data_IF_287296696754
#
_entry.id   IF_287296696754
#
_cell.length_a   1.000
_cell.length_b   1.000
_cell.length_c   1.000
_cell.angle_alpha   90.00
_cell.angle_beta   90.00
_cell.angle_gamma   90.00
#
_symmetry.space_group_name_H-M   'P 1'
#
loop_
_entity.id
_entity.type
_entity.pdbx_description
1 polymer ?
#
# COMPACT_ATOMS: atom_id res chain seq x y z
N UNK A 1 24.28 4.37 36.06
CA UNK A 1 23.19 4.90 35.45
C UNK A 1 24.01 4.90 34.29
N UNK A 2 23.99 3.89 33.39
CA UNK A 2 24.61 3.80 31.97
C UNK A 2 24.54 2.62 30.97
N UNK A 3 23.40 1.85 31.21
CA UNK A 3 22.78 0.77 30.07
C UNK A 3 21.46 1.03 29.37
N UNK A 4 20.86 1.92 30.01
CA UNK A 4 19.29 2.17 29.28
C UNK A 4 19.21 2.99 28.08
N UNK A 5 20.28 3.55 27.61
CA UNK A 5 20.55 4.50 26.38
C UNK A 5 20.51 3.32 24.93
N UNK A 6 21.21 2.49 25.07
CA UNK A 6 21.59 1.84 23.96
C UNK A 6 20.36 0.99 23.32
N UNK A 7 19.23 0.77 24.53
CA UNK A 7 18.11 0.09 23.58
C UNK A 7 17.04 1.08 22.93
N UNK A 8 17.40 1.88 22.99
CA UNK A 8 16.16 3.18 22.11
C UNK A 8 16.52 3.08 20.86
N UNK A 9 17.67 3.51 20.66
CA UNK A 9 18.93 4.06 19.19
C UNK A 9 18.27 3.05 18.38
N UNK A 10 18.28 1.20 18.38
CA UNK A 10 17.76 0.25 17.14
C UNK A 10 16.54 0.34 17.06
N UNK A 11 15.93 0.71 17.94
CA UNK A 11 14.03 0.87 17.67
C UNK A 11 13.66 2.36 16.98
N UNK A 12 14.07 3.09 17.05
CA UNK A 12 14.17 3.86 16.19
C UNK A 12 14.34 3.99 14.79
N UNK A 13 15.39 3.51 14.64
CA UNK A 13 15.97 2.93 13.49
C UNK A 13 15.02 1.43 12.41
N UNK A 14 14.46 0.73 12.92
CA UNK A 14 13.63 0.54 12.80
C UNK A 14 11.98 0.71 12.62
N UNK A 15 11.87 1.54 13.06
CA UNK A 15 10.77 2.14 12.80
C UNK A 15 10.97 3.30 11.80
N UNK A 16 12.22 3.91 11.41
CA UNK A 16 12.20 4.86 10.11
C UNK A 16 12.46 3.71 8.91
N UNK A 17 13.01 2.37 9.08
CA UNK A 17 13.05 1.24 8.11
C UNK A 17 11.59 0.50 7.94
N UNK A 18 10.42 0.87 9.02
CA UNK A 18 9.22 0.70 8.35
C UNK A 18 8.43 1.41 7.59
N UNK A 19 9.00 2.58 7.54
CA UNK A 19 8.47 3.82 6.45
C UNK A 19 8.78 3.81 4.85
N UNK A 20 9.62 3.04 4.67
CA UNK A 20 9.86 2.91 3.54
C UNK A 20 8.84 1.82 2.91
N UNK A 21 7.78 1.08 3.50
CA UNK A 21 6.50 0.09 2.88
C UNK A 21 6.51 1.02 1.48
N UNK A 22 7.04 0.54 0.41
CA UNK A 22 6.81 1.21 -1.19
C UNK A 22 5.53 0.60 -1.12
N UNK A 23 4.08 1.16 -1.34
CA UNK A 23 3.15 0.81 -1.31
C UNK A 23 3.16 -0.42 -2.72
N UNK A 24 2.80 -1.29 -2.55
CA UNK A 24 3.30 -2.89 -3.07
C UNK A 24 2.05 -2.33 -3.94
N UNK A 25 1.44 -1.74 -5.58
CA UNK A 25 0.60 -1.92 -6.51
C UNK A 25 0.66 -2.79 -6.78
N UNK A 26 -0.60 -3.69 -7.03
CA UNK A 26 -0.19 -5.01 -7.31
C UNK A 26 -0.81 -4.88 -8.78
N UNK A 27 0.46 -4.28 -9.56
CA UNK A 27 0.44 -3.80 -10.97
C UNK A 27 1.16 -5.94 -11.91
N UNK A 28 1.07 -5.72 -12.91
CA UNK A 28 1.62 -6.77 -13.85
C UNK A 28 1.99 -6.57 -15.23
N UNK A 29 3.13 -6.61 -15.63
CA UNK A 29 3.21 -6.24 -17.15
C UNK A 29 3.09 -7.46 -17.95
N UNK A 30 3.13 -7.44 -19.01
CA UNK A 30 3.19 -8.76 -19.62
C UNK A 30 4.75 -8.84 -20.18
N UNK A 31 5.46 -9.84 -20.79
CA UNK A 31 6.70 -10.08 -21.58
C UNK A 31 7.00 -9.65 -22.93
N UNK A 32 5.82 -9.25 -23.34
CA UNK A 32 6.24 -8.84 -25.25
C UNK A 32 6.18 -6.87 -25.13
N UNK A 33 6.57 -6.93 -26.37
CA UNK A 33 7.07 -5.50 -26.58
C UNK A 33 6.62 -5.27 -27.93
N UNK A 34 6.12 -4.07 -27.94
CA UNK A 34 5.83 -3.45 -28.97
C UNK A 34 7.06 -2.85 -30.13
N UNK A 35 7.08 -3.04 -31.32
CA UNK A 35 8.13 -2.62 -31.73
C UNK A 35 7.66 -0.52 -31.76
N UNK A 36 9.21 -0.08 -31.60
CA UNK A 36 9.48 1.58 -31.65
C UNK A 36 8.56 2.25 -33.20
N UNK A 37 8.78 0.89 -34.30
CA UNK A 37 8.70 2.06 -35.17
C UNK A 37 6.82 1.26 -35.36
N UNK A 38 5.96 1.41 -34.18
CA UNK A 38 4.38 1.34 -34.72
C UNK A 38 3.82 2.23 -33.67
N UNK A 39 2.88 3.17 -33.78
CA UNK A 39 2.03 3.99 -33.19
C UNK A 39 1.75 3.64 -31.88
N UNK A 40 1.65 2.36 -31.32
CA UNK A 40 1.01 1.66 -30.01
C UNK A 40 1.71 2.36 -28.82
N UNK A 41 2.80 2.80 -28.81
CA UNK A 41 2.36 3.03 -27.39
C UNK A 41 2.37 5.04 -27.52
N UNK A 42 1.96 5.60 -28.63
CA UNK A 42 1.16 6.86 -28.08
C UNK A 42 -0.33 7.04 -28.48
N UNK A 43 -0.68 5.57 -28.91
CA UNK A 43 -2.54 5.03 -28.63
C UNK A 43 -2.46 5.40 -27.44
N UNK A 44 -1.49 4.44 -26.94
CA UNK A 44 -1.64 3.63 -25.22
C UNK A 44 -1.59 4.99 -24.47
N UNK A 45 -0.67 6.04 -25.06
CA UNK A 45 -0.78 7.24 -24.10
C UNK A 45 -2.17 8.08 -23.97
N UNK A 46 -2.52 8.20 -24.97
CA UNK A 46 -3.86 8.72 -25.35
C UNK A 46 -5.09 8.03 -24.64
N UNK A 47 -4.98 6.62 -25.03
CA UNK A 47 -6.01 5.91 -24.59
C UNK A 47 -6.13 5.67 -23.04
N UNK A 48 -5.15 5.79 -22.34
CA UNK A 48 -5.04 4.88 -20.87
C UNK A 48 -5.74 6.33 -20.14
N UNK A 49 -5.30 7.86 -20.72
CA UNK A 49 -5.71 8.58 -19.54
C UNK A 49 -6.99 9.21 -19.30
N UNK A 50 -7.56 8.26 -20.90
CA UNK A 50 -8.94 8.94 -21.19
C UNK A 50 -10.16 8.03 -20.29
N UNK A 51 -9.57 6.75 -19.87
CA UNK A 51 -10.01 5.66 -18.83
C UNK A 51 -11.16 6.35 -18.06
N UNK A 52 -10.50 7.48 -16.89
CA UNK A 52 -10.75 7.94 -15.68
C UNK A 52 -12.10 8.76 -15.99
N UNK A 53 -12.13 9.45 -16.88
CA UNK A 53 -13.31 10.41 -16.95
C UNK A 53 -14.53 9.46 -17.69
N UNK A 54 -14.39 9.04 -18.67
CA UNK A 54 -15.16 7.51 -19.31
C UNK A 54 -16.07 6.75 -18.55
N UNK A 55 -15.30 5.82 -17.40
CA UNK A 55 -15.23 4.88 -16.84
C UNK A 55 -16.89 5.47 -15.75
N UNK A 56 -16.69 6.89 -15.23
CA UNK A 56 -17.97 7.39 -14.43
C UNK A 56 -18.68 8.08 -15.40
N UNK A 57 -18.78 8.79 -16.59
CA UNK A 57 -19.85 8.88 -17.52
C UNK A 57 -20.73 7.53 -17.94
N UNK A 58 -19.98 6.43 -17.80
CA UNK A 58 -20.56 5.41 -18.16
C UNK A 58 -21.00 4.01 -17.12
N UNK A 59 -21.49 4.68 -16.09
CA UNK A 59 -21.87 3.79 -14.49
C UNK A 59 -20.41 2.67 -14.38
N UNK A 60 -19.63 3.63 -14.68
CA UNK A 60 -18.10 2.33 -14.10
C UNK A 60 -17.57 1.45 -14.56
N UNK A 61 -17.79 1.07 -15.39
CA UNK A 61 -17.41 0.31 -16.90
C UNK A 61 -16.97 0.86 -18.08
N UNK A 62 -15.78 1.20 -18.42
CA UNK A 62 -15.74 1.50 -19.71
C UNK A 62 -14.19 0.50 -20.47
N UNK A 63 -14.98 0.50 -21.70
CA UNK A 63 -13.84 -0.41 -22.78
C UNK A 63 -13.57 0.24 -23.61
N UNK A 64 -12.42 0.55 -24.54
CA UNK A 64 -12.30 1.36 -25.27
C UNK A 64 -11.60 0.90 -26.41
N UNK A 65 -10.85 1.30 -27.75
CA UNK A 65 -9.79 0.65 -28.46
C UNK A 65 -9.43 1.21 -29.39
N UNK A 66 -8.18 1.90 -29.56
CA UNK A 66 -7.25 2.65 -30.68
C UNK A 66 -5.70 2.37 -31.25
N UNK A 67 -6.16 2.54 -32.07
CA UNK A 67 -4.96 2.03 -33.04
C UNK A 67 -3.79 0.06 -32.32
N UNK A 68 -5.32 -0.22 -32.43
CA UNK A 68 -4.51 -2.02 -32.16
C UNK A 68 -4.52 -1.85 -30.35
N UNK A 69 -4.32 -0.85 -29.76
CA UNK A 69 -4.82 -0.94 -27.87
C UNK A 69 -6.08 -1.35 -27.86
N UNK A 70 -6.52 -2.24 -27.07
CA UNK A 70 -7.55 -2.60 -26.04
C UNK A 70 -7.50 -1.89 -24.69
N UNK A 71 -8.02 -0.91 -23.79
CA UNK A 71 -8.13 -0.66 -22.31
C UNK A 71 -9.37 -1.11 -21.91
N UNK A 72 -9.23 -1.54 -21.06
CA UNK A 72 -10.81 -1.86 -19.57
C UNK A 72 -10.46 -0.88 -18.59
N UNK A 73 -11.14 -0.44 -18.07
CA UNK A 73 -11.21 -0.20 -16.52
C UNK A 73 -13.14 -0.06 -16.28
N UNK A 74 -12.78 -0.88 -14.89
CA UNK A 74 -13.69 -0.96 -13.67
C UNK A 74 -13.75 -0.16 -12.64
N UNK A 75 -14.72 -0.02 -12.26
CA UNK A 75 -14.92 0.37 -10.95
C UNK A 75 -15.87 -0.76 -9.79
N UNK A 76 -15.81 -0.95 -8.68
CA UNK A 76 -16.05 -1.71 -7.66
C UNK A 76 -17.36 -1.22 -7.36
N UNK A 77 -18.78 -1.84 -7.83
CA UNK A 77 -19.60 -1.37 -7.60
C UNK A 77 -20.05 -0.03 -6.09
N UNK A 78 -21.44 0.50 -6.27
CA UNK A 78 -21.08 1.56 -5.25
C UNK A 78 -19.89 1.78 -4.74
N UNK A 79 -19.28 2.63 -5.74
CA UNK A 79 -17.98 3.48 -5.58
C UNK A 79 -18.86 4.87 -5.59
N UNK A 80 -17.63 5.97 -4.81
CA UNK A 80 -18.07 7.56 -4.90
C UNK A 80 -17.67 7.80 -6.17
N UNK A 81 -17.92 9.02 -7.02
CA UNK A 81 -17.55 8.98 -8.22
C UNK A 81 -15.80 9.38 -8.33
N UNK A 82 -15.57 10.65 -7.41
CA UNK A 82 -14.33 11.55 -7.31
C UNK A 82 -13.44 9.93 -7.41
N UNK A 83 -13.76 9.35 -6.11
CA UNK A 83 -12.97 8.11 -5.70
C UNK A 83 -12.46 7.02 -6.74
N UNK A 84 -13.88 6.63 -7.50
CA UNK A 84 -13.55 6.05 -8.71
C UNK A 84 -12.66 6.59 -9.85
N UNK A 85 -12.59 7.69 -10.23
CA UNK A 85 -11.68 8.48 -11.58
C UNK A 85 -10.58 8.83 -10.45
N UNK A 86 -10.27 8.96 -9.77
CA UNK A 86 -8.71 9.27 -8.76
C UNK A 86 -8.01 7.71 -9.05
N UNK A 87 -9.20 6.80 -8.39
CA UNK A 87 -8.49 5.10 -8.53
C UNK A 87 -8.00 4.57 -9.55
N UNK A 88 -8.70 4.93 -11.11
CA UNK A 88 -8.61 4.70 -12.45
C UNK A 88 -7.65 5.49 -13.19
N UNK A 89 -7.37 6.81 -12.90
CA UNK A 89 -6.26 8.09 -12.99
C UNK A 89 -5.16 7.41 -12.80
N UNK A 90 -4.80 6.83 -10.92
CA UNK A 90 -3.75 6.44 -10.55
C UNK A 90 -2.96 4.94 -11.20
N UNK A 91 -3.98 3.87 -11.64
CA UNK A 91 -3.76 3.09 -12.01
C UNK A 91 -3.56 3.13 -13.76
N UNK A 92 -3.97 4.00 -14.51
CA UNK A 92 -3.26 3.97 -15.61
C UNK A 92 -1.95 4.62 -15.50
N UNK A 93 -2.02 5.46 -14.66
CA UNK A 93 -0.69 6.53 -14.90
C UNK A 93 0.39 5.23 -14.28
N UNK A 94 0.32 4.59 -13.31
CA UNK A 94 1.01 3.19 -12.71
C UNK A 94 1.44 2.81 -13.82
N UNK A 95 0.36 2.13 -14.46
CA UNK A 95 1.03 1.06 -15.74
C UNK A 95 1.79 1.63 -16.88
N UNK A 96 1.38 3.15 -17.61
CA UNK A 96 1.59 3.58 -18.35
C UNK A 96 3.84 3.84 -17.90
N UNK A 97 3.71 4.14 -16.42
CA UNK A 97 4.99 4.12 -15.86
C UNK A 97 6.00 3.18 -15.95
N UNK A 98 5.08 2.08 -14.84
CA UNK A 98 5.80 0.88 -14.75
C UNK A 98 5.95 -0.29 -15.87
N UNK A 99 4.98 -0.78 -16.57
CA UNK A 99 5.02 -1.07 -17.41
C UNK A 99 5.51 -0.62 -19.01
N UNK A 100 6.41 0.18 -19.27
CA UNK A 100 7.11 1.02 -20.08
C UNK A 100 6.97 0.16 -21.41
N UNK A 101 6.92 -0.01 -22.81
CA UNK A 101 7.25 -0.72 -24.00
C UNK A 101 6.68 -1.90 -23.69
N UNK A 102 5.66 -2.20 -22.92
CA UNK A 102 5.13 -3.59 -23.09
C UNK A 102 3.51 -3.74 -23.47
N UNK A 103 3.06 -4.79 -24.30
CA UNK A 103 1.87 -4.62 -25.13
C UNK A 103 0.85 -5.08 -24.06
N UNK A 104 0.95 -5.67 -22.98
CA UNK A 104 -0.19 -5.91 -22.19
C UNK A 104 0.26 -5.22 -20.62
N UNK A 105 -0.99 -4.95 -19.88
CA UNK A 105 -0.47 -4.73 -18.07
C UNK A 105 -2.29 -4.85 -18.12
N UNK A 106 -1.69 -5.04 -16.63
CA UNK A 106 -3.07 -4.88 -15.63
C UNK A 106 -2.67 -4.42 -14.27
N UNK A 107 -3.91 -4.25 -13.51
CA UNK A 107 -3.74 -3.03 -12.06
C UNK A 107 -5.21 -3.73 -12.03
N UNK A 108 -5.14 -4.17 -10.48
CA UNK A 108 -5.89 -3.76 -9.55
C UNK A 108 -5.45 -2.82 -8.58
N UNK A 109 -6.38 -1.84 -8.70
CA UNK A 109 -5.93 -0.65 -7.37
C UNK A 109 -6.67 -0.87 -6.56
N UNK A 110 -6.30 -0.47 -5.17
CA UNK A 110 -7.43 -0.52 -4.05
C UNK A 110 -6.56 0.31 -2.89
N UNK A 111 -7.25 1.59 -3.08
CA UNK A 111 -6.73 2.97 -1.97
C UNK A 111 -7.35 2.47 -0.93
N UNK A 112 -6.59 2.25 0.60
CA UNK A 112 -6.44 1.87 1.80
C UNK A 112 -7.87 3.07 2.65
N UNK A 113 -7.18 4.19 1.92
CA UNK A 113 -8.10 4.96 2.63
C UNK A 113 -9.39 6.19 2.34
N UNK A 114 -9.87 5.39 0.75
CA UNK A 114 -11.15 5.88 0.41
C UNK A 114 -11.76 4.44 0.30
N UNK A 115 -11.32 3.06 0.18
CA UNK A 115 -11.47 1.78 0.34
C UNK A 115 -12.39 1.71 -1.24
N UNK A 116 -11.91 2.60 -2.04
CA UNK A 116 -12.32 2.09 -3.57
C UNK A 116 -11.00 1.20 -4.17
N UNK A 117 -11.82 0.15 -4.84
CA UNK A 117 -11.13 -0.74 -5.49
C UNK A 117 -11.07 -0.62 -6.82
N UNK A 118 -10.32 -0.55 -7.86
CA UNK A 118 -10.63 -0.38 -9.04
C UNK A 118 -9.67 -1.43 -9.93
N UNK A 119 -9.84 -1.35 -11.89
CA UNK A 119 -9.03 -2.58 -12.13
C UNK A 119 -8.99 -1.47 -13.66
N UNK A 120 -7.60 -1.76 -14.48
CA UNK A 120 -7.58 -1.11 -15.49
C UNK A 120 -6.64 -2.37 -16.03
N UNK A 121 -6.43 -2.59 -17.34
CA UNK A 121 -6.06 -3.13 -18.56
C UNK A 121 -5.98 -3.01 -19.43
N UNK A 122 -4.80 -2.99 -20.26
CA UNK A 122 -4.87 -3.05 -21.66
C UNK A 122 -4.01 -4.32 -22.27
N UNK A 123 -3.93 -4.30 -23.41
CA UNK A 123 -3.30 -5.59 -24.24
C UNK A 123 -3.33 -5.09 -25.54
N UNK A 124 -2.62 -5.66 -26.40
CA UNK A 124 -2.10 -5.50 -28.34
C UNK A 124 -3.89 -6.17 -28.76
N UNK A 125 -4.01 -7.38 -27.68
CA UNK A 125 -5.14 -8.26 -28.31
C UNK A 125 -6.45 -7.58 -27.97
N UNK A 126 -7.78 -8.24 -29.07
CA UNK A 126 -9.12 -7.77 -28.77
C UNK A 126 -9.52 -9.16 -27.23
N UNK A 127 -9.61 -8.43 -26.61
CA UNK A 127 -10.06 -8.62 -24.61
C UNK A 127 -11.38 -8.74 -24.47
N UNK A 128 -12.21 -7.75 -25.34
CA UNK A 128 -13.70 -7.69 -24.69
C UNK A 128 -14.22 -9.07 -25.40
N UNK A 129 -15.23 -8.86 -23.73
CA UNK A 129 -16.05 -10.21 -23.39
C UNK A 129 -15.81 -11.75 -23.58
N UNK A 130 -13.91 -11.52 -23.35
CA UNK A 130 -13.31 -12.98 -23.41
C UNK A 130 -13.04 -12.93 -21.82
N UNK A 131 -13.84 -14.23 -21.48
CA UNK A 131 -12.88 -14.56 -20.05
C UNK A 131 -11.67 -14.50 -20.00
N UNK A 132 -10.93 -13.78 -19.19
CA UNK A 132 -9.83 -14.23 -18.59
C UNK A 132 -8.99 -14.09 -17.22
N UNK A 133 -8.83 -14.99 -16.32
CA UNK A 133 -8.35 -15.82 -15.48
C UNK A 133 -7.03 -15.14 -14.85
N UNK A 134 -6.10 -15.11 -16.17
CA UNK A 134 -4.70 -14.66 -15.63
C UNK A 134 -4.75 -13.45 -16.16
N UNK A 135 -3.89 -12.75 -15.56
CA UNK A 135 -2.85 -12.66 -14.22
C UNK A 135 -3.73 -12.44 -12.92
N UNK A 136 -3.34 -12.99 -12.11
CA UNK A 136 -3.90 -13.36 -10.47
C UNK A 136 -2.98 -12.19 -9.58
N UNK A 137 -3.95 -11.60 -9.12
CA UNK A 137 -3.54 -10.34 -8.15
C UNK A 137 -3.93 -10.40 -6.65
N UNK A 138 -3.17 -10.22 -5.49
CA UNK A 138 -3.55 -10.98 -4.07
C UNK A 138 -3.30 -9.70 -3.13
N UNK A 139 -4.24 -9.17 -2.18
CA UNK A 139 -3.65 -7.85 -1.13
C UNK A 139 -2.95 -9.39 -0.14
N UNK A 140 -2.01 -8.68 0.46
CA UNK A 140 -1.49 -9.69 1.70
C UNK A 140 -2.40 -9.41 3.11
N UNK A 141 -2.63 -10.40 3.92
CA UNK A 141 -3.71 -10.63 4.87
C UNK A 141 -3.05 -11.32 6.03
N UNK A 142 -3.56 -11.11 7.46
CA UNK A 142 -3.13 -11.41 8.16
C UNK A 142 -3.47 -12.92 8.72
N UNK A 143 -2.40 -13.75 9.47
CA UNK A 143 -2.18 -15.10 10.14
C UNK A 143 -3.66 -15.18 10.36
N UNK A 144 -4.35 -16.32 10.58
CA UNK A 144 -5.37 -17.12 11.43
C UNK A 144 -4.80 -17.34 13.08
N UNK A 145 -5.71 -17.19 13.94
CA UNK A 145 -4.94 -18.27 15.15
C UNK A 145 -5.63 -19.03 15.01
N UNK A 146 -5.02 -20.46 15.38
CA UNK A 146 -5.49 -21.82 15.14
C UNK A 146 -6.81 -21.83 15.58
N UNK A 147 -7.60 -22.40 14.87
CA UNK A 147 -9.22 -22.08 15.28
C UNK A 147 -9.48 -23.47 14.69
N UNK A 148 -10.46 -24.78 14.49
CA UNK A 148 -10.95 -25.63 14.61
C UNK A 148 -11.85 -25.39 12.63
N UNK A 149 -10.80 -25.52 11.85
CA UNK A 149 -11.38 -25.06 10.61
C UNK A 149 -12.69 -25.43 9.85
N UNK A 150 -12.96 -26.96 10.25
CA UNK A 150 -13.97 -27.89 9.46
C UNK A 150 -15.17 -26.82 9.23
N UNK A 151 -15.51 -26.97 10.51
CA UNK A 151 -17.21 -25.98 10.49
C UNK A 151 -16.66 -24.67 9.59
N UNK A 152 -15.74 -23.62 10.09
CA UNK A 152 -15.70 -22.76 9.14
C UNK A 152 -15.66 -22.71 7.36
N UNK A 153 -14.65 -23.90 6.95
CA UNK A 153 -15.29 -24.43 5.72
C UNK A 153 -16.63 -24.72 5.34
N UNK A 154 -17.52 -25.53 5.96
CA UNK A 154 -18.73 -25.48 5.68
C UNK A 154 -19.59 -23.80 5.18
N UNK A 155 -19.86 -23.43 6.59
CA UNK A 155 -20.22 -21.80 6.53
C UNK A 155 -19.79 -20.87 5.34
N UNK A 156 -18.61 -21.00 5.31
CA UNK A 156 -17.74 -20.27 4.15
C UNK A 156 -17.91 -20.89 2.64
N UNK A 157 -18.08 -22.03 2.42
CA UNK A 157 -18.35 -22.63 1.05
C UNK A 157 -19.71 -22.28 0.73
N UNK A 158 -20.91 -22.60 1.91
CA UNK A 158 -22.22 -22.19 1.44
C UNK A 158 -22.54 -20.64 1.23
N UNK A 159 -21.45 -19.68 2.39
CA UNK A 159 -22.03 -18.17 1.71
C UNK A 159 -21.37 -18.14 0.68
N UNK A 160 -20.27 -18.03 0.49
CA UNK A 160 -19.56 -18.43 -1.14
C UNK A 160 -20.29 -18.69 -2.64
N UNK A 161 -21.01 -19.95 -2.56
CA UNK A 161 -21.75 -20.36 -3.40
C UNK A 161 -23.06 -19.57 -3.84
N UNK A 162 -23.68 -19.32 -2.63
CA UNK A 162 -24.87 -18.39 -2.55
C UNK A 162 -24.66 -16.65 -2.87
N UNK A 163 -23.30 -16.44 -2.76
CA UNK A 163 -22.72 -15.09 -3.57
C UNK A 163 -22.21 -15.30 -4.70
N UNK A 164 -21.62 -16.14 -4.98
CA UNK A 164 -21.80 -16.49 -6.53
C UNK A 164 -22.68 -16.64 -7.34
N UNK A 165 -23.83 -17.33 -7.15
CA UNK A 165 -24.76 -17.48 -7.64
C UNK A 165 -26.06 -15.94 -7.73
N UNK A 166 -25.54 -15.16 -6.65
CA UNK A 166 -25.87 -13.56 -7.04
C UNK A 166 -25.68 -12.76 -7.95
N UNK A 167 -23.63 -12.69 -7.61
CA UNK A 167 -22.86 -11.98 -8.47
C UNK A 167 -22.55 -12.62 -9.86
N UNK A 168 -23.34 -13.84 -10.54
CA UNK A 168 -23.27 -14.14 -11.96
C UNK A 168 -24.59 -14.53 -12.27
N UNK A 169 -25.88 -13.68 -11.24
CA UNK A 169 -27.02 -13.63 -12.46
C UNK A 169 -27.48 -11.58 -12.75
N UNK A 170 -27.24 -11.24 -13.55
CA UNK A 170 -27.73 -10.29 -14.58
C UNK A 170 -28.62 -9.31 -14.04
N UNK A 171 -28.12 -7.90 -12.95
CA UNK A 171 -29.24 -7.16 -13.17
C UNK A 171 -29.16 -5.97 -14.37
N UNK A 172 -29.98 -6.87 -15.08
CA UNK A 172 -29.84 -5.92 -16.07
C UNK A 172 -30.67 -3.88 -16.08
N UNK A 173 -30.92 -3.92 -14.90
CA UNK A 173 -31.49 -2.26 -14.35
C UNK A 173 -29.48 -1.36 -14.57
N UNK A 174 -28.86 -1.77 -14.23
CA UNK A 174 -27.54 -1.50 -13.86
C UNK A 174 -26.44 -1.79 -14.75
N UNK A 175 -25.51 -0.85 -14.84
CA UNK A 175 -24.14 -0.91 -15.68
C UNK A 175 -23.02 -2.39 -14.99
N UNK A 176 -23.32 -2.19 -13.95
CA UNK A 176 -22.60 -3.27 -13.37
C UNK A 176 -23.13 -4.19 -12.73
N UNK A 177 -23.69 -5.12 -13.63
CA UNK A 177 -24.65 -6.20 -13.59
C UNK A 177 -24.58 -7.23 -12.90
N UNK A 178 -23.14 -7.22 -12.88
CA UNK A 178 -22.42 -8.82 -12.09
C UNK A 178 -21.95 -8.52 -10.70
N UNK A 179 -22.49 -8.30 -9.62
CA UNK A 179 -22.49 -7.68 -8.26
C UNK A 179 -23.05 -8.64 -7.29
N UNK A 180 -22.18 -9.43 -6.59
CA UNK A 180 -22.81 -9.88 -5.45
C UNK A 180 -22.29 -9.37 -3.80
N UNK A 181 -22.98 -9.25 -2.76
CA UNK A 181 -22.36 -9.77 -1.53
C UNK A 181 -23.40 -10.00 -0.46
N UNK A 182 -22.67 -10.38 0.61
CA UNK A 182 -23.01 -11.22 1.83
C UNK A 182 -22.60 -10.81 2.95
N UNK A 183 -23.31 -10.87 4.21
CA UNK A 183 -22.54 -10.79 5.17
C UNK A 183 -23.67 -12.18 6.00
N UNK A 184 -22.98 -12.66 7.34
CA UNK A 184 -23.65 -13.77 7.60
C UNK A 184 -22.72 -14.02 8.99
N UNK A 185 -23.37 -14.86 10.08
CA UNK A 185 -22.61 -14.79 11.73
C UNK A 185 -22.25 -16.27 11.18
N UNK A 186 -20.74 -16.37 11.71
CA UNK A 186 -20.46 -17.79 11.82
C UNK A 186 -19.69 -18.11 13.18
N UNK A 187 -20.05 -19.59 13.37
CA UNK A 187 -19.93 -19.96 14.80
C UNK A 187 -18.27 -19.40 15.05
N UNK A 188 -17.56 -19.37 14.95
CA UNK A 188 -15.73 -18.48 14.96
C UNK A 188 -15.59 -17.27 14.89
N UNK A 189 -16.44 -16.39 14.40
CA UNK A 189 -16.85 -14.88 14.29
C UNK A 189 -17.60 -14.28 13.99
N UNK A 190 -18.06 -13.37 14.68
CA UNK A 190 -19.32 -12.64 15.02
C UNK A 190 -19.91 -12.49 13.35
N UNK A 191 -19.00 -11.72 12.61
CA UNK A 191 -19.79 -11.36 10.69
C UNK A 191 -18.46 -11.59 9.96
N UNK A 192 -19.03 -12.65 9.20
CA UNK A 192 -18.43 -12.39 7.92
C UNK A 192 -18.34 -11.72 6.71
N UNK A 193 -17.90 -11.19 5.80
CA UNK A 193 -18.62 -10.14 4.91
C UNK A 193 -17.52 -10.51 3.44
N UNK A 194 -18.40 -10.75 2.64
CA UNK A 194 -17.89 -10.95 1.09
C UNK A 194 -18.29 -10.49 -0.11
N UNK A 195 -17.87 -10.16 -1.12
CA UNK A 195 -18.31 -9.19 -2.50
C UNK A 195 -17.33 -10.05 -3.73
N UNK A 196 -18.01 -10.20 -4.40
CA UNK A 196 -17.71 -10.68 -5.83
C UNK A 196 -18.45 -9.61 -6.71
N UNK A 197 -17.83 -9.65 -7.66
CA UNK A 197 -18.08 -8.85 -8.93
C UNK A 197 -17.45 -9.22 -10.41
N UNK A 198 -18.12 -9.13 -11.31
CA UNK A 198 -17.56 -9.41 -12.83
C UNK A 198 -17.46 -8.09 -13.72
N UNK A 199 -16.51 -7.96 -14.86
CA UNK A 199 -17.13 -7.55 -15.72
C UNK A 199 -18.31 -7.47 -16.45
N UNK A 200 -18.64 -6.89 -16.58
CA UNK A 200 -20.22 -6.57 -17.07
C UNK A 200 -20.12 -7.08 -18.57
N UNK A 201 -19.14 -7.35 -19.68
CA UNK A 201 -18.90 -7.94 -20.55
C UNK A 201 -19.05 -9.28 -20.93
N UNK A 202 -19.24 -9.91 -19.92
CA UNK A 202 -19.16 -11.60 -19.67
C UNK A 202 -20.22 -12.02 -19.56
N UNK A 203 -20.13 -13.18 -20.00
CA UNK A 203 -21.75 -13.94 -19.90
C UNK A 203 -22.00 -14.72 -18.43
N UNK A 204 -23.33 -14.62 -18.17
CA UNK A 204 -23.55 -15.10 -16.84
C UNK A 204 -22.72 -16.31 -16.62
N UNK A 205 -22.88 -17.18 -17.35
CA UNK A 205 -22.12 -18.45 -17.00
C UNK A 205 -20.21 -18.04 -16.87
N UNK A 206 -19.54 -17.12 -17.70
CA UNK A 206 -18.04 -17.22 -17.40
C UNK A 206 -17.63 -16.44 -16.65
N UNK A 207 -19.07 -15.21 -16.03
CA UNK A 207 -18.67 -15.07 -14.76
C UNK A 207 -18.65 -15.67 -13.74
N UNK A 208 -19.90 -16.59 -13.56
CA UNK A 208 -19.70 -17.45 -12.56
C UNK A 208 -18.56 -18.52 -12.63
N UNK A 209 -18.39 -19.10 -14.05
CA UNK A 209 -16.87 -19.79 -13.71
C UNK A 209 -15.59 -18.62 -12.73
N UNK A 210 -15.42 -17.58 -13.43
CA UNK A 210 -14.45 -16.93 -12.85
C UNK A 210 -14.15 -16.54 -11.52
N UNK A 211 -15.67 -16.75 -10.70
CA UNK A 211 -15.95 -16.03 -9.22
C UNK A 211 -15.74 -17.39 -8.55
N UNK A 212 -16.10 -18.92 -9.42
CA UNK A 212 -15.47 -19.97 -8.67
C UNK A 212 -13.87 -20.28 -8.97
N UNK A 213 -12.95 -19.70 -9.74
CA UNK A 213 -11.93 -19.82 -9.96
C UNK A 213 -11.45 -18.96 -8.79
N UNK A 214 -11.92 -18.11 -8.57
CA UNK A 214 -11.51 -17.03 -7.46
C UNK A 214 -11.58 -18.25 -6.00
N UNK A 215 -12.87 -18.98 -5.75
CA UNK A 215 -13.10 -19.38 -4.63
C UNK A 215 -12.12 -20.24 -4.70
N UNK A 216 -11.77 -21.28 -5.42
CA UNK A 216 -10.82 -22.49 -5.22
C UNK A 216 -9.62 -21.84 -5.32
N UNK A 217 -8.74 -20.73 -5.69
CA UNK A 217 -7.56 -20.39 -5.54
C UNK A 217 -7.42 -19.91 -4.01
N UNK A 218 -8.75 -18.81 -3.84
CA UNK A 218 -8.74 -18.63 -1.96
C UNK A 218 -8.31 -19.83 -1.04
N UNK A 219 -8.94 -20.93 -1.40
CA UNK A 219 -9.21 -22.18 -0.32
C UNK A 219 -7.81 -23.05 -0.41
N UNK A 220 -7.31 -22.75 -2.01
CA UNK A 220 -5.73 -23.29 -1.90
C UNK A 220 -4.81 -22.54 -1.75
N UNK A 221 -4.72 -21.20 -0.94
CA UNK A 221 -3.18 -19.81 -1.22
C UNK A 221 -4.15 -19.92 0.13
N UNK A 222 -4.91 -19.61 1.02
CA UNK A 222 -5.65 -18.26 2.09
C UNK A 222 -6.31 -18.96 2.93
N UNK A 223 -6.43 -20.08 2.91
CA UNK A 223 -7.39 -20.84 3.70
C UNK A 223 -7.09 -20.23 5.24
N UNK A 224 -5.83 -20.20 5.75
CA UNK A 224 -5.41 -19.85 6.78
C UNK A 224 -4.84 -18.84 7.05
N UNK A 225 -5.34 -17.77 6.58
CA UNK A 225 -5.64 -16.53 6.61
C UNK A 225 -6.96 -15.62 6.93
N UNK A 226 -6.99 -14.75 7.62
CA UNK A 226 -8.23 -13.90 8.00
C UNK A 226 -7.97 -12.50 6.64
N UNK A 227 -9.27 -13.10 6.17
CA UNK A 227 -9.55 -11.71 4.97
C UNK A 227 -8.85 -12.59 3.43
N UNK A 228 -9.46 -12.24 2.36
CA UNK A 228 -8.51 -11.92 1.64
C UNK A 228 -9.11 -11.52 0.38
N UNK A 229 -8.18 -10.95 -0.92
CA UNK A 229 -8.90 -10.05 -1.84
C UNK A 229 -7.86 -10.56 -3.21
N UNK A 230 -8.79 -11.44 -4.65
CA UNK A 230 -8.33 -11.83 -5.45
C UNK A 230 -8.67 -11.33 -6.71
N UNK A 231 -8.35 -10.61 -7.17
CA UNK A 231 -8.29 -9.88 -8.71
C UNK A 231 -8.00 -10.57 -9.56
N UNK A 232 -8.84 -10.86 -10.77
CA UNK A 232 -8.52 -11.17 -12.07
C UNK A 232 -9.09 -10.34 -13.29
N UNK A 233 -8.60 -10.22 -14.13
CA UNK A 233 -9.02 -9.28 -15.32
C UNK A 233 -10.55 -9.45 -15.51
N UNK A 234 -10.92 -10.54 -15.42
CA UNK A 234 -13.07 -10.38 -15.43
C UNK A 234 -13.21 -10.52 -14.13
N UNK A 235 -12.90 -10.78 -13.21
CA UNK A 235 -13.97 -11.08 -11.81
C UNK A 235 -12.64 -10.73 -10.59
N UNK A 236 -13.87 -10.31 -9.60
CA UNK A 236 -12.99 -10.01 -8.06
C UNK A 236 -13.52 -10.63 -7.40
N UNK A 237 -12.63 -10.66 -5.98
CA UNK A 237 -13.60 -11.47 -4.70
C UNK A 237 -12.73 -10.79 -4.13
N UNK A 238 -13.54 -10.28 -2.64
CA UNK A 238 -13.21 -10.26 -1.20
C UNK A 238 -13.70 -10.68 -0.02
N UNK A 239 -12.86 -11.23 1.05
CA UNK A 239 -14.15 -11.90 2.26
C UNK A 239 -13.09 -10.79 3.08
N UNK A 240 -13.90 -10.56 4.30
CA UNK A 240 -12.88 -9.99 5.40
C UNK A 240 -13.81 -10.39 6.51
N UNK A 241 -13.81 -9.67 8.15
CA UNK A 241 -14.24 -9.85 8.94
C UNK A 241 -15.06 -8.33 8.96
N UNK A 242 -14.63 -7.48 8.60
CA UNK A 242 -14.75 -5.69 8.74
C UNK A 242 -15.59 -5.44 7.26
N UNK A 243 -16.76 -4.64 7.10
CA UNK A 243 -17.71 -4.36 6.08
C UNK A 243 -16.72 -3.72 5.72
N UNK A 244 -16.94 -3.71 3.85
CA UNK A 244 -16.35 -2.64 2.83
C UNK A 244 -17.73 -1.61 2.57
N UNK A 245 -16.94 -0.01 2.70
CA UNK A 245 -17.64 1.07 2.39
C UNK A 245 -18.69 0.64 1.72
N UNK A 246 -19.67 1.44 1.57
CA UNK A 246 -20.88 1.26 0.18
C UNK A 246 -21.33 -0.13 -0.12
N UNK A 247 -20.24 -1.55 0.17
CA UNK A 247 -20.94 -2.45 -0.52
C UNK A 247 -22.50 -3.06 0.74
N UNK A 248 -22.36 -2.36 1.67
CA UNK A 248 -23.58 -3.26 2.69
C UNK A 248 -24.89 -2.07 2.81
N UNK A 249 -25.06 -0.76 2.56
CA UNK A 249 -25.02 0.00 3.14
C UNK A 249 -27.13 0.03 2.52
N UNK A 250 -27.21 -1.26 1.60
CA UNK A 250 -28.78 -1.27 1.18
C UNK A 250 -29.20 -3.06 1.40
N UNK A 251 -28.18 -4.20 2.36
CA UNK A 251 -28.39 -5.36 2.19
C UNK A 251 -29.68 -6.02 3.23
N UNK A 252 -30.44 -6.23 3.06
CA UNK A 252 -31.58 -6.91 3.95
C UNK A 252 -30.51 -8.32 4.52
N UNK A 253 -30.62 -8.48 6.08
CA UNK A 253 -29.65 -9.53 6.57
C UNK A 253 -30.38 -10.61 6.14
N UNK A 254 -29.77 -11.42 5.61
CA UNK A 254 -30.18 -13.21 5.70
C UNK A 254 -29.54 -13.69 6.74
N UNK A 255 -30.84 -14.47 7.52
CA UNK A 255 -31.11 -15.34 9.07
C UNK A 255 -30.08 -16.23 8.67
N UNK A 256 -29.51 -16.47 9.80
CA UNK A 256 -28.15 -17.89 10.35
C UNK A 256 -29.19 -18.83 10.30
N UNK A 257 -28.65 -20.32 9.91
CA UNK A 257 -29.09 -21.35 10.10
C UNK A 257 -29.53 -21.76 11.19
N UNK A 258 -30.28 -22.48 11.54
CA UNK A 258 -31.16 -23.07 12.99
C UNK A 258 -30.31 -23.77 13.87
N UNK A 259 -29.87 -22.60 14.65
CA UNK A 259 -28.75 -23.45 15.90
C UNK A 259 -29.51 -24.93 16.20
N UNK A 260 -29.20 -25.73 16.65
CA UNK A 260 -29.28 -27.01 17.57
C UNK A 260 -29.63 -26.38 18.67
N UNK A 261 -30.77 -27.03 19.88
CA UNK A 261 -30.71 -26.88 21.22
C UNK A 261 -29.70 -27.10 21.61
N UNK A 262 -28.62 -26.11 22.89
CA UNK A 262 -27.86 -26.28 23.74
C UNK A 262 -28.37 -27.08 25.01
N UNK A 263 -27.62 -28.14 25.36
CA UNK A 263 -27.82 -28.82 26.77
C UNK A 263 -27.38 -27.62 28.02
N UNK A 264 -28.39 -27.24 29.23
CA UNK A 264 -28.59 -26.64 30.15
C UNK A 264 -26.63 -26.85 30.70
N UNK A 265 -26.45 -25.24 31.09
CA UNK A 265 -25.07 -25.59 31.88
C UNK A 265 -24.70 -26.57 33.14
N UNK A 266 -24.03 -27.06 33.10
CA UNK A 266 -23.30 -27.99 34.30
C UNK A 266 -22.74 -26.97 34.86
N UNK A 267 -22.93 -26.95 36.44
CA UNK A 267 -22.54 -26.40 37.35
C UNK A 267 -20.62 -26.77 37.58
N UNK A 268 -19.86 -25.71 36.91
CA UNK A 268 -18.24 -26.08 37.13
C UNK A 268 -18.01 -25.65 38.17
N UNK A 269 -17.37 -26.19 39.56
CA UNK A 269 -16.77 -26.09 40.82
C UNK A 269 -16.00 -24.86 40.67
N UNK A 270 -16.32 -23.76 40.68
CA UNK A 270 -15.22 -22.59 40.84
C UNK A 270 -13.79 -23.18 42.34
N UNK A 271 -12.55 -23.79 41.72
CA UNK A 271 -11.67 -23.59 42.73
C UNK A 271 -11.03 -22.13 42.53
N UNK A 272 -11.31 -21.69 44.35
CA UNK A 272 -10.97 -20.39 44.80
C UNK A 272 -9.67 -20.16 44.87
N UNK A 273 -9.00 -19.39 43.24
CA UNK A 273 -8.00 -19.09 43.06
C UNK A 273 -7.73 -17.76 44.09
N UNK A 274 -6.32 -17.60 44.67
CA UNK A 274 -6.27 -15.82 45.36
C UNK A 274 -6.23 -15.18 44.57
N UNK A 275 -7.05 -13.71 45.36
CA UNK A 275 -7.10 -12.80 45.23
C UNK A 275 -5.81 -11.95 44.64
N UNK A 276 -5.54 -11.52 43.52
CA UNK A 276 -4.62 -11.07 42.88
C UNK A 276 -5.17 -9.32 43.34
N UNK A 277 -4.37 -8.49 44.33
CA UNK A 277 -4.00 -7.28 44.90
C UNK A 277 -3.97 -6.49 43.66
N UNK A 278 -4.81 -5.18 44.21
CA UNK A 278 -5.06 -4.17 44.13
C UNK A 278 -3.88 -3.12 43.33
N UNK A 279 -3.07 -3.61 43.72
CA UNK A 279 -1.27 -3.32 43.25
C UNK A 279 -0.89 -3.04 41.94
N UNK A 280 -1.31 -4.00 41.39
CA UNK A 280 -0.59 -4.18 39.82
C UNK A 280 -0.81 -3.25 38.81
N UNK A 281 -1.95 -2.35 38.86
CA UNK A 281 -2.78 -1.80 38.11
C UNK A 281 -2.36 0.18 38.20
N UNK A 282 -1.90 0.24 39.33
CA UNK A 282 -1.17 1.65 39.56
C UNK A 282 0.36 1.13 39.02
N UNK A 283 0.91 0.35 39.20
CA UNK A 283 2.59 0.27 38.77
C UNK A 283 2.61 0.61 37.20
N UNK A 284 1.53 -0.10 36.11
CA UNK A 284 1.77 -0.31 34.77
C UNK A 284 1.15 1.50 33.94
N UNK A 285 -0.05 1.95 34.81
CA UNK A 285 -1.13 2.92 34.56
C UNK A 285 0.17 4.33 34.65
N UNK A 286 0.49 4.57 35.55
CA UNK A 286 1.49 5.87 36.49
C UNK A 286 2.70 5.56 35.13
N UNK A 287 3.89 4.85 34.92
CA UNK A 287 4.80 5.25 33.79
C UNK A 287 4.36 5.37 32.38
N UNK A 288 3.03 4.77 32.10
CA UNK A 288 2.43 5.45 31.04
C UNK A 288 2.17 6.58 30.61
N UNK A 289 1.31 7.11 31.40
CA UNK A 289 0.69 8.39 31.51
C UNK A 289 1.89 9.61 31.79
N UNK A 290 3.05 9.51 32.77
CA UNK A 290 4.21 10.30 32.83
C UNK A 290 5.08 10.49 31.00
N UNK A 291 5.31 9.32 30.85
CA UNK A 291 6.11 8.77 29.54
C UNK A 291 5.44 9.67 28.35
N UNK A 292 3.86 9.49 28.07
CA UNK A 292 2.46 10.60 27.79
C UNK A 292 3.03 12.13 27.30
N UNK A 293 2.99 12.43 28.99
CA UNK A 293 3.36 14.06 29.75
C UNK A 293 4.77 14.65 29.00
N UNK A 294 5.53 13.57 29.04
CA UNK A 294 7.30 13.47 28.63
C UNK A 294 7.25 13.74 27.39
N UNK A 295 6.53 12.74 26.27
CA UNK A 295 6.11 13.32 24.80
C UNK A 295 5.59 14.29 24.16
N UNK A 296 4.79 14.59 24.73
CA UNK A 296 3.82 15.61 24.57
C UNK A 296 4.96 16.89 25.08
N UNK A 297 5.52 16.96 26.02
CA UNK A 297 6.33 18.45 26.29
C UNK A 297 7.69 18.43 25.47
N UNK A 298 7.85 17.26 24.82
CA UNK A 298 9.18 17.25 24.03
C UNK A 298 8.91 17.58 22.58
N UNK A 299 7.78 17.09 22.11
CA UNK A 299 7.08 17.87 20.87
C UNK A 299 6.67 19.21 21.14
N UNK A 300 6.44 19.45 21.85
CA UNK A 300 6.15 21.32 22.32
C UNK A 300 7.31 21.83 22.15
N UNK A 301 8.04 21.62 23.10
CA UNK A 301 9.39 22.40 23.02
C UNK A 301 10.09 21.98 21.80
N UNK A 302 10.20 21.20 21.11
CA UNK A 302 10.73 20.40 19.63
C UNK A 302 10.12 21.76 18.78
N UNK A 303 8.66 21.63 18.67
CA UNK A 303 8.10 22.94 17.76
C UNK A 303 8.24 24.03 18.47
N UNK A 304 8.81 24.77 19.79
CA UNK A 304 9.09 26.27 20.06
C UNK A 304 10.23 26.23 19.71
N UNK A 305 11.19 25.60 20.16
CA UNK A 305 12.90 25.31 19.48
C UNK A 305 12.71 25.45 17.51
N UNK A 306 11.92 24.76 17.02
CA UNK A 306 12.26 25.11 16.09
C UNK A 306 11.74 26.55 15.25
N UNK A 307 10.43 27.19 15.96
CA UNK A 307 9.92 28.16 15.78
C UNK A 307 11.14 29.60 15.86
N UNK A 308 11.73 28.95 17.23
CA UNK A 308 12.77 30.32 17.37
C UNK A 308 13.73 30.25 16.30
N UNK A 309 14.07 28.98 15.66
CA UNK A 309 15.31 28.74 14.57
C UNK A 309 14.60 29.48 13.29
N UNK A 310 13.49 29.32 13.10
CA UNK A 310 12.89 30.14 11.95
C UNK A 310 12.58 31.47 12.43
N UNK A 311 12.22 31.76 13.31
CA UNK A 311 12.66 33.60 13.57
C UNK A 311 14.06 33.48 13.86
N UNK A 312 14.89 33.15 14.47
CA UNK A 312 16.47 33.52 14.23
C UNK A 312 16.91 33.52 12.87
N UNK A 313 16.47 32.58 11.50
CA UNK A 313 16.62 32.61 9.86
C UNK A 313 16.14 33.75 9.31
N UNK A 314 15.23 34.52 9.63
CA UNK A 314 14.28 35.63 9.67
C UNK A 314 15.01 36.90 9.57
N UNK A 315 15.80 36.78 10.50
CA UNK A 315 16.12 38.22 11.26
C UNK A 315 18.04 38.35 10.81
N UNK A 316 18.83 37.10 10.28
CA UNK A 316 19.98 37.46 9.76
C UNK A 316 19.98 37.45 8.49
N UNK A 317 19.18 37.57 7.53
CA UNK A 317 19.14 38.32 5.90
C UNK A 317 19.13 40.00 5.61
N UNK A 318 20.08 40.47 6.50
CA UNK A 318 21.00 41.64 6.35
C UNK A 318 22.50 41.66 6.79
N UNK A 319 23.11 41.83 6.19
CA UNK A 319 24.53 42.47 6.06
C UNK A 319 25.67 40.78 5.90
N UNK A 320 26.01 40.98 4.73
CA UNK A 320 27.37 41.21 4.30
C UNK A 320 28.43 39.78 3.71
N UNK A 321 28.83 39.55 2.79
CA UNK A 321 29.48 38.95 2.40
C UNK A 321 29.90 37.82 1.92
N UNK A 322 29.96 37.16 1.06
CA UNK A 322 30.69 35.74 0.53
C UNK A 322 29.32 34.88 0.12
N UNK A 323 29.06 34.51 -0.79
CA UNK A 323 27.87 33.37 -1.56
C UNK A 323 28.83 32.06 -1.53
N UNK A 324 28.37 31.25 -0.07
CA UNK A 324 28.81 29.94 0.18
C UNK A 324 28.19 28.83 -0.93
N UNK A 325 28.34 28.32 -2.01
CA UNK A 325 27.19 27.56 -2.95
C UNK A 325 27.49 26.26 -1.88
N UNK A 326 25.94 26.12 -1.81
CA UNK A 326 25.51 25.14 -1.40
C UNK A 326 25.06 23.90 -2.00
N UNK A 327 25.48 22.46 -1.99
CA UNK A 327 25.77 21.52 -2.46
C UNK A 327 24.96 20.51 -1.59
N UNK A 328 23.33 19.60 -2.62
CA UNK A 328 23.28 18.92 -1.99
C UNK A 328 23.99 17.08 -1.61
N UNK A 329 23.49 16.91 -0.36
CA UNK A 329 24.55 15.76 0.37
C UNK A 329 24.00 14.54 -0.03
N UNK A 330 23.06 14.81 -1.32
CA UNK A 330 22.63 13.14 -2.05
C UNK A 330 23.52 13.35 -3.46
N UNK A 331 23.90 15.03 -3.45
CA UNK A 331 24.41 14.98 -4.67
C UNK A 331 25.82 15.00 -4.83
N UNK A 332 26.44 14.77 -3.88
CA UNK A 332 28.14 14.80 -3.03
C UNK A 332 28.42 13.23 -2.97
N UNK A 333 27.41 12.40 -2.34
CA UNK A 333 27.42 11.10 -2.93
C UNK A 333 27.33 10.23 -4.00
N UNK A 334 26.50 10.75 -4.97
CA UNK A 334 26.68 10.41 -6.37
C UNK A 334 27.61 10.62 -7.06
N UNK A 335 28.36 12.31 -6.74
CA UNK A 335 29.31 12.42 -7.10
C UNK A 335 30.91 11.95 -6.93
N UNK A 336 30.67 11.14 -5.92
CA UNK A 336 31.79 10.41 -5.48
C UNK A 336 31.70 9.22 -5.20
N UNK A 337 30.73 8.66 -5.88
CA UNK A 337 30.35 6.99 -5.65
C UNK A 337 30.21 6.14 -4.29
N UNK A 338 29.53 7.30 -3.40
CA UNK A 338 29.17 7.13 -1.89
C UNK A 338 30.72 7.32 -0.92
N UNK A 339 31.42 7.63 -1.49
CA UNK A 339 33.03 7.95 -1.23
C UNK A 339 33.85 6.66 -1.04
N UNK A 340 33.82 5.63 -2.15
CA UNK A 340 34.33 5.18 -2.65
C UNK A 340 35.93 5.03 -2.61
N UNK A 341 36.27 3.88 -1.81
CA UNK A 341 37.97 3.40 -1.57
C UNK A 341 38.71 3.91 -2.78
N UNK A 342 38.67 3.52 -3.69
CA UNK A 342 38.84 3.60 -5.33
C UNK A 342 38.97 5.03 -5.49
N UNK A 343 38.27 6.32 -5.48
CA UNK A 343 38.11 7.74 -5.33
C UNK A 343 38.73 8.03 -4.36
N UNK A 344 39.63 7.63 -3.46
CA UNK A 344 40.12 7.94 -2.44
C UNK A 344 41.80 8.94 -2.64
N UNK A 345 41.44 10.50 -2.87
CA UNK A 345 43.14 10.89 -3.24
C UNK A 345 44.13 11.39 -1.97
N UNK A 346 43.15 11.03 -0.57
CA UNK A 346 44.36 11.17 0.54
C UNK A 346 43.45 11.06 1.64
N UNK A 347 44.81 10.98 2.51
CA UNK A 347 44.05 10.74 4.30
C UNK A 347 44.97 11.61 5.11
N UNK A 348 44.51 12.09 6.16
CA UNK A 348 45.58 13.39 6.91
C UNK A 348 44.34 12.99 8.52
N UNK A 349 45.13 13.67 9.49
CA UNK A 349 44.41 13.39 10.89
C UNK A 349 43.08 13.48 10.76
N UNK A 350 42.54 14.46 10.21
CA UNK A 350 41.16 15.18 10.19
C UNK A 350 40.76 14.35 9.25
N UNK A 351 40.50 13.68 8.26
CA UNK A 351 39.56 12.79 6.94
C UNK A 351 40.41 12.42 6.12
N UNK A 352 39.71 12.10 5.25
CA UNK A 352 39.56 11.59 3.88
C UNK A 352 39.56 12.46 2.77
N UNK A 353 40.12 12.65 1.45
CA UNK A 353 40.05 13.70 0.20
C UNK A 353 39.12 12.47 -0.56
N UNK A 354 38.33 12.93 -1.29
CA UNK A 354 37.91 11.72 -2.19
C UNK A 354 37.61 12.67 -3.97
N UNK A 355 38.03 12.37 -4.87
CA UNK A 355 37.75 12.60 -6.23
C UNK A 355 36.06 12.38 -6.44
N UNK A 356 35.57 13.28 -6.94
CA UNK A 356 34.17 13.33 -6.88
C UNK A 356 33.88 14.13 -8.96
N UNK A 357 32.64 13.68 -9.10
CA UNK A 357 32.40 14.29 -10.69
C UNK A 357 30.89 14.62 -10.26
N UNK A 358 30.84 15.80 -10.74
CA UNK A 358 29.50 16.43 -10.31
C UNK A 358 28.53 16.21 -11.80
N UNK A 359 27.06 15.94 -11.80
CA UNK A 359 26.32 15.83 -13.08
C UNK A 359 26.91 16.90 -14.68
N UNK A 360 27.12 17.92 -14.11
CA UNK A 360 28.05 18.94 -14.93
C UNK A 360 29.14 18.00 -15.92
N UNK A 361 29.40 17.02 -15.01
CA UNK A 361 31.26 16.70 -15.83
C UNK A 361 32.49 17.08 -14.61
N UNK A 362 31.87 17.91 -14.02
CA UNK A 362 32.86 18.61 -13.42
C UNK A 362 33.34 18.29 -11.83
N UNK A 363 34.91 17.92 -12.48
CA UNK A 363 35.77 17.15 -11.31
C UNK A 363 36.04 18.21 -9.95
N UNK A 364 35.64 16.95 -8.79
CA UNK A 364 35.52 18.26 -7.56
C UNK A 364 36.21 17.22 -6.18
N UNK A 365 37.20 17.92 -5.60
CA UNK A 365 37.73 17.42 -4.62
C UNK A 365 36.57 16.94 -3.58
N UNK A 366 36.10 16.31 -2.63
CA UNK A 366 35.48 16.07 -1.47
C UNK A 366 36.33 15.55 -0.31
N UNK A 367 36.28 16.26 0.84
CA UNK A 367 36.84 15.98 2.00
C UNK A 367 35.93 15.60 2.95
N UNK A 368 35.80 14.29 3.36
CA UNK A 368 34.83 13.47 4.47
C UNK A 368 35.97 14.18 5.82
N UNK A 369 35.00 14.33 6.77
CA UNK A 369 35.73 14.69 8.37
C UNK A 369 35.79 12.90 8.65
N UNK A 370 36.66 12.05 9.17
CA UNK A 370 36.81 10.60 10.17
C UNK A 370 36.16 10.88 11.08
N UNK A 371 35.12 9.83 11.59
CA UNK A 371 33.97 9.57 12.68
C UNK A 371 35.19 9.17 13.95
N UNK A 372 35.52 10.36 15.04
CA UNK A 372 36.09 10.06 16.03
C UNK A 372 36.01 10.98 17.13
N UNK A 373 36.13 11.21 18.23
CA UNK A 373 36.48 12.07 19.38
C UNK A 373 36.06 13.19 19.67
N UNK A 374 35.54 14.21 18.48
CA UNK A 374 34.35 15.62 18.57
C UNK A 374 35.33 17.06 18.61
N UNK A 375 36.75 16.18 18.78
CA UNK A 375 37.86 17.33 18.72
C UNK A 375 37.88 17.81 17.31
N UNK A 376 37.72 16.94 16.50
CA UNK A 376 37.73 17.60 14.71
C UNK A 376 37.33 18.11 14.47
N UNK A 377 35.53 18.26 15.00
CA UNK A 377 34.24 18.91 14.23
C UNK A 377 34.98 20.44 14.40
N UNK A 378 35.67 20.87 15.16
CA UNK A 378 36.41 22.13 15.40
C UNK A 378 37.53 22.95 14.60
N UNK A 379 37.98 21.38 14.29
CA UNK A 379 39.21 21.76 13.24
C UNK A 379 38.87 21.60 12.05
N UNK A 380 37.64 21.27 11.52
CA UNK A 380 37.53 20.83 10.37
C UNK A 380 36.58 22.55 9.70
N UNK A 381 35.61 22.75 10.87
CA UNK A 381 35.26 23.93 10.96
C UNK A 381 36.29 25.05 10.31
N UNK A 382 37.27 25.17 11.36
CA UNK A 382 38.08 26.59 11.06
C UNK A 382 39.06 26.22 9.51
N UNK A 383 39.00 24.95 9.01
CA UNK A 383 40.05 24.68 7.97
C UNK A 383 39.00 25.51 6.85
N UNK A 384 37.86 24.90 6.82
CA UNK A 384 36.68 25.22 5.66
C UNK A 384 36.98 26.82 6.15
N UNK A 385 36.95 27.77 6.60
CA UNK A 385 36.87 28.61 7.24
C UNK A 385 37.86 29.84 6.96
N UNK A 386 39.07 28.98 6.90
CA UNK A 386 40.46 29.18 6.50
C UNK A 386 40.40 29.12 5.17
N UNK A 387 39.90 28.13 4.15
CA UNK A 387 39.80 27.89 2.76
C UNK A 387 38.76 28.80 2.01
N UNK A 388 37.57 29.47 2.73
CA UNK A 388 36.91 30.53 1.89
C UNK A 388 37.27 32.00 2.07
N UNK A 389 38.71 31.82 2.58
CA UNK A 389 39.01 33.79 2.90
C UNK A 389 40.17 33.32 2.16
N UNK A 390 40.76 32.74 1.63
CA UNK A 390 41.69 33.00 -0.05
C UNK A 390 40.95 32.57 -0.97
#
# INVERSE_FOLDING_TARGET
>A
MEKSVLFHIPCFLLFLLLTINGVHGNYICGNETFSANTNYGKDLDTLLPSLASNVIALGGFYNASLGGVYALALCRKHYEAQSCRSCVYRASRNLLTLCQGLTEAFQWDSETDTNVSCMVRYSNLPTFGKLRLDPITTVPHSSLPSSNLTRFTEEFTVMANRTIDVASTADESSELKYYGVSSAEFTEFREVYMLMQCTPDLSSSDCKYCLRENLRYNQESYWRRIGSAIGRPSCYFRWDLYPFVGAFDNLKRVSAPPRPPQPPPEDAQIKKGKTFQTWSVVVAVVPTVINMFVFVAFVLAYRQMRRRIYAGLNNNSDTDGQSMLRFDLGMILIATDKFSPENKLGQGGFGSVYKGILPSGQEIAVKRLAGGSGQGDLEFKNEVLLLTRL
#
